data_IF_783858630631
#
_entry.id   IF_783858630631
#
_cell.length_a   1.000
_cell.length_b   1.000
_cell.length_c   1.000
_cell.angle_alpha   90.00
_cell.angle_beta   90.00
_cell.angle_gamma   90.00
#
_symmetry.space_group_name_H-M   'P 1'
#
loop_
_entity.id
_entity.type
_entity.pdbx_description
1 polymer ?
#
# COMPACT_ATOMS: atom_id res chain seq x y z
N UNK A 1 18.94 -16.56 2.50
CA UNK A 1 17.36 -15.66 2.30
C UNK A 1 18.17 -14.30 3.11
N UNK A 2 18.15 -12.98 2.21
CA UNK A 2 18.81 -12.18 2.85
C UNK A 2 17.49 -11.24 3.63
N UNK A 3 17.55 -11.28 4.73
CA UNK A 3 16.49 -10.64 5.88
C UNK A 3 17.12 -8.80 5.69
N UNK A 4 16.64 -8.33 4.98
CA UNK A 4 16.53 -7.02 4.62
C UNK A 4 16.19 -6.67 5.69
N UNK A 5 16.16 -6.09 6.62
CA UNK A 5 15.80 -5.21 7.94
C UNK A 5 15.51 -4.12 7.52
N UNK A 6 16.02 -3.60 6.83
CA UNK A 6 15.58 -2.02 6.22
C UNK A 6 14.56 -2.14 5.45
N UNK A 7 13.92 -3.02 4.84
CA UNK A 7 12.62 -2.83 3.71
C UNK A 7 11.66 -2.96 5.12
N UNK A 8 10.93 -1.57 4.66
CA UNK A 8 9.83 -1.09 5.48
C UNK A 8 8.66 -1.99 5.18
N UNK A 9 8.69 -2.36 3.79
CA UNK A 9 7.57 -3.41 3.76
C UNK A 9 7.56 -5.17 3.38
N UNK A 10 8.82 -5.49 4.08
CA UNK A 10 9.01 -6.64 4.72
C UNK A 10 8.06 -7.26 5.71
N UNK A 11 7.97 -8.84 5.15
CA UNK A 11 7.26 -9.38 6.82
C UNK A 11 7.57 -9.30 7.82
N UNK A 12 8.55 -9.16 8.08
CA UNK A 12 8.85 -8.90 9.38
C UNK A 12 8.99 -7.48 10.05
N UNK A 13 8.98 -6.37 9.21
CA UNK A 13 8.84 -4.84 9.87
C UNK A 13 7.22 -5.29 9.57
N UNK A 14 6.58 -4.95 9.22
CA UNK A 14 4.93 -5.31 8.23
C UNK A 14 4.57 -6.10 9.93
N UNK A 15 4.70 -7.27 9.92
CA UNK A 15 4.39 -8.10 11.10
C UNK A 15 4.48 -7.39 12.33
N UNK A 16 6.04 -7.02 12.59
CA UNK A 16 6.06 -6.14 13.86
C UNK A 16 5.77 -4.90 14.21
N UNK A 17 4.58 -4.42 13.09
CA UNK A 17 4.33 -3.33 13.39
C UNK A 17 2.41 -3.47 14.03
N UNK A 18 2.23 -4.73 12.98
CA UNK A 18 1.06 -5.31 13.61
C UNK A 18 0.68 -6.03 15.05
N UNK A 19 1.68 -6.33 15.26
CA UNK A 19 2.34 -6.77 16.66
C UNK A 19 2.31 -6.31 17.95
N UNK A 20 3.05 -4.99 17.61
CA UNK A 20 3.14 -3.73 18.15
C UNK A 20 1.99 -2.92 18.14
N UNK A 21 1.37 -2.69 17.72
CA UNK A 21 -0.51 -2.13 17.45
C UNK A 21 -1.34 -3.06 18.38
N UNK A 22 -0.96 -4.16 18.70
CA UNK A 22 -2.12 -5.38 19.39
C UNK A 22 -2.93 -5.51 18.24
N UNK A 23 -2.74 -5.83 17.09
CA UNK A 23 -3.33 -6.09 15.79
C UNK A 23 -3.61 -7.87 15.61
N UNK A 24 -2.37 -8.29 15.66
CA UNK A 24 -2.01 -9.53 15.59
C UNK A 24 -1.60 -10.35 16.51
N UNK A 25 -1.81 -11.45 16.91
CA UNK A 25 -0.69 -12.25 17.90
C UNK A 25 0.90 -13.03 17.37
N UNK A 26 1.43 -13.00 18.26
CA UNK A 26 3.10 -14.03 17.98
C UNK A 26 2.25 -15.28 17.05
N UNK A 27 1.18 -15.71 17.44
CA UNK A 27 1.11 -17.44 16.84
C UNK A 27 0.31 -17.12 15.07
N UNK A 28 -0.59 -15.73 15.15
CA UNK A 28 -0.30 -15.25 14.02
C UNK A 28 0.08 -14.83 13.13
N UNK A 29 1.22 -14.13 13.46
CA UNK A 29 2.81 -14.00 12.98
C UNK A 29 3.65 -15.07 12.61
N UNK A 30 3.53 -16.55 13.40
CA UNK A 30 3.96 -17.26 12.95
C UNK A 30 3.45 -17.94 11.86
N UNK A 31 2.25 -17.76 11.82
CA UNK A 31 1.10 -19.02 10.63
C UNK A 31 1.48 -17.62 9.75
N UNK A 32 1.41 -16.56 9.41
CA UNK A 32 2.02 -15.59 8.09
C UNK A 32 3.27 -16.16 7.68
N UNK A 33 4.37 -16.26 8.58
CA UNK A 33 5.86 -17.07 7.81
C UNK A 33 5.65 -18.13 7.54
N UNK A 34 5.00 -19.32 8.19
CA UNK A 34 4.53 -20.47 7.64
C UNK A 34 3.89 -20.53 6.36
N UNK A 35 2.80 -19.92 5.90
CA UNK A 35 2.00 -19.81 4.66
C UNK A 35 2.17 -18.54 3.92
N UNK A 36 2.93 -17.84 3.62
CA UNK A 36 3.10 -16.53 2.87
C UNK A 36 3.43 -16.81 1.99
N UNK A 37 4.23 -17.92 1.59
CA UNK A 37 4.34 -18.31 0.02
C UNK A 37 3.22 -18.77 -0.58
N UNK A 38 2.29 -19.47 0.25
CA UNK A 38 1.35 -20.35 -0.29
C UNK A 38 0.51 -19.40 -1.20
N UNK A 39 -0.07 -18.46 -0.17
CA UNK A 39 -0.85 -17.19 -0.71
C UNK A 39 -0.45 -16.35 -1.71
N UNK A 40 0.77 -15.81 -1.82
CA UNK A 40 1.57 -15.10 -2.62
C UNK A 40 1.05 -15.80 -4.02
N UNK A 41 1.36 -17.19 -4.16
CA UNK A 41 1.59 -18.15 -5.71
C UNK A 41 -0.32 -18.15 -5.73
N UNK A 42 -1.19 -18.59 -4.78
CA UNK A 42 -2.40 -18.13 -4.91
C UNK A 42 -3.14 -16.60 -5.39
N UNK A 43 -2.87 -15.61 -4.91
CA UNK A 43 -3.10 -14.27 -5.37
C UNK A 43 -2.10 -13.72 -6.84
N UNK A 44 -1.43 -14.36 -6.92
CA UNK A 44 -0.48 -14.29 -8.34
C UNK A 44 -1.02 -15.42 -9.34
N UNK A 45 -1.59 -16.06 -9.01
CA UNK A 45 -2.58 -17.17 -10.19
C UNK A 45 -3.76 -16.15 -10.36
N UNK A 46 -4.39 -15.83 -9.59
CA UNK A 46 -6.27 -14.67 -9.17
C UNK A 46 -5.71 -13.74 -10.10
N UNK A 47 -4.62 -13.15 -10.03
CA UNK A 47 -4.22 -11.48 -10.58
C UNK A 47 -4.35 -11.92 -12.45
N UNK A 48 -3.40 -12.76 -12.36
CA UNK A 48 -3.07 -13.21 -14.48
C UNK A 48 -3.89 -13.92 -14.62
N UNK A 49 -5.07 -14.71 -14.07
CA UNK A 49 -6.48 -15.12 -14.78
C UNK A 49 -7.42 -13.89 -15.15
N UNK A 50 -7.08 -12.45 -14.29
CA UNK A 50 -7.80 -11.42 -14.13
C UNK A 50 -7.29 -10.61 -15.48
N UNK A 51 -6.10 -10.67 -15.32
CA UNK A 51 -5.44 -9.81 -16.62
C UNK A 51 -5.19 -10.51 -17.85
N UNK A 52 -5.69 -11.48 -18.09
CA UNK A 52 -5.67 -12.84 -19.09
C UNK A 52 -7.71 -12.27 -19.64
N UNK A 53 -8.24 -12.47 -19.01
CA UNK A 53 -9.80 -12.57 -19.10
C UNK A 53 -10.31 -11.17 -19.19
N UNK A 54 -9.68 -9.95 -18.75
CA UNK A 54 -10.18 -8.58 -19.33
C UNK A 54 -9.49 -8.12 -20.36
N UNK A 55 -10.34 -7.87 -21.57
CA UNK A 55 -9.66 -7.17 -22.79
C UNK A 55 -9.88 -5.52 -22.32
N UNK A 56 -8.51 -5.53 -22.13
CA UNK A 56 -7.86 -3.97 -22.16
C UNK A 56 -7.96 -2.79 -21.47
N UNK A 57 -8.52 -2.74 -20.42
CA UNK A 57 -8.49 -1.57 -19.72
C UNK A 57 -7.36 -1.39 -18.91
N UNK A 58 -7.25 -0.13 -19.22
CA UNK A 58 -5.89 0.23 -18.61
C UNK A 58 -5.63 0.27 -16.55
N UNK A 59 -6.18 -1.07 -15.93
CA UNK A 59 -5.98 -1.17 -14.56
C UNK A 59 -4.49 -0.79 -14.58
N UNK A 60 -4.27 -0.45 -13.32
CA UNK A 60 -3.10 -0.85 -12.26
C UNK A 60 -2.34 -1.96 -12.70
N UNK A 61 -1.31 -2.47 -12.90
CA UNK A 61 -0.77 -4.03 -13.00
C UNK A 61 0.38 -3.50 -11.84
N UNK A 62 0.11 -3.49 -10.52
CA UNK A 62 0.88 -3.91 -9.27
C UNK A 62 1.19 -4.55 -9.26
N UNK A 63 2.36 -5.60 -8.40
CA UNK A 63 2.93 -6.82 -8.15
C UNK A 63 2.33 -6.59 -6.66
N UNK A 64 1.92 -8.11 -6.47
CA UNK A 64 1.35 -8.57 -5.22
C UNK A 64 2.40 -8.43 -4.22
N UNK A 65 2.33 -7.71 -3.09
CA UNK A 65 3.20 -7.75 -2.19
C UNK A 65 2.66 -7.90 -0.68
N UNK A 66 3.29 -7.72 0.18
CA UNK A 66 3.16 -8.58 1.25
C UNK A 66 2.06 -7.95 2.01
N UNK A 67 1.81 -6.87 1.61
CA UNK A 67 0.15 -6.40 2.76
C UNK A 67 -0.93 -7.20 2.15
N UNK A 68 -0.92 -7.56 0.99
CA UNK A 68 -2.30 -8.30 -0.27
C UNK A 68 -2.19 -9.22 0.64
N UNK A 69 -0.74 -10.31 0.18
CA UNK A 69 -0.33 -11.96 1.56
C UNK A 69 -1.12 -11.59 3.03
N UNK A 70 -0.87 -10.63 3.57
CA UNK A 70 -1.02 -10.69 4.79
C UNK A 70 -3.04 -10.44 5.09
N UNK A 71 -3.45 -9.36 4.19
CA UNK A 71 -4.35 -9.15 4.04
C UNK A 71 -5.52 -10.39 3.83
N UNK A 72 -5.15 -10.75 3.14
CA UNK A 72 -5.52 -12.02 2.56
C UNK A 72 -5.99 -13.75 3.49
N UNK A 73 -5.25 -13.30 4.28
CA UNK A 73 -5.67 -14.04 5.60
C UNK A 73 -6.67 -14.25 6.28
N UNK A 74 -7.39 -13.21 6.07
CA UNK A 74 -8.63 -12.50 6.61
C UNK A 74 -8.82 -12.92 8.12
N UNK A 75 -7.70 -12.63 8.91
CA UNK A 75 -7.59 -12.57 10.48
C UNK A 75 -8.30 -11.78 10.96
N UNK A 76 -9.49 -11.94 12.11
CA UNK A 76 -9.98 -11.25 13.18
C UNK A 76 -8.71 -10.69 13.84
N UNK A 77 -9.08 -8.86 14.01
CA UNK A 77 -8.04 -8.47 14.71
C UNK A 77 -8.14 -9.08 16.35
N UNK A 78 -6.74 -8.77 16.96
CA UNK A 78 -6.53 -9.05 18.34
C UNK A 78 -7.12 -8.02 19.08
N UNK A 79 -7.43 -7.17 18.48
CA UNK A 79 -7.79 -5.91 19.80
C UNK A 79 -9.32 -5.90 19.64
N UNK A 80 -9.68 -5.79 18.68
CA UNK A 80 -11.09 -6.33 18.32
C UNK A 80 -11.17 -7.46 17.45
N UNK A 81 -12.05 -8.93 18.16
CA UNK A 81 -12.55 -9.96 17.12
C UNK A 81 -13.87 -9.81 16.22
N UNK A 82 -14.22 -8.49 16.65
CA UNK A 82 -15.70 -8.12 15.47
C UNK A 82 -15.08 -7.80 13.90
N UNK A 83 -13.60 -7.38 13.89
CA UNK A 83 -12.78 -6.48 12.82
C UNK A 83 -11.82 -7.27 12.33
N UNK A 84 -12.01 -7.47 10.98
CA UNK A 84 -10.96 -7.80 10.16
C UNK A 84 -9.97 -7.18 9.92
N UNK A 85 -8.55 -8.01 9.71
CA UNK A 85 -7.54 -7.38 9.35
C UNK A 85 -7.46 -6.77 7.76
N UNK A 86 -7.82 -5.82 7.13
CA UNK A 86 -7.82 -5.48 5.87
C UNK A 86 -6.74 -4.89 5.32
N UNK A 87 -6.38 -4.60 4.26
CA UNK A 87 -5.45 -3.90 3.76
C UNK A 87 -5.32 -2.39 4.19
N UNK A 88 -6.91 -1.56 4.40
CA UNK A 88 -6.69 -0.20 4.99
C UNK A 88 -6.39 -0.76 6.72
N UNK A 89 -6.79 -1.38 7.39
CA UNK A 89 -6.20 -1.05 8.51
C UNK A 89 -4.49 -1.76 8.50
N UNK A 90 -4.00 -2.48 7.84
CA UNK A 90 -2.56 -2.58 7.62
C UNK A 90 -1.90 -0.99 7.61
N UNK A 91 -2.46 -0.31 6.64
CA UNK A 91 -1.90 0.68 6.05
C UNK A 91 -1.85 1.83 7.09
N UNK A 92 -2.36 1.79 7.63
CA UNK A 92 -3.57 2.79 9.17
C UNK A 92 -2.12 2.68 9.72
N UNK A 93 -1.77 1.28 10.40
CA UNK A 93 -0.96 1.21 11.38
C UNK A 93 0.82 1.40 10.80
N UNK A 94 1.04 1.08 9.47
CA UNK A 94 2.30 1.28 8.99
C UNK A 94 2.02 3.10 8.75
N UNK A 95 1.38 3.55 8.44
CA UNK A 95 1.53 5.28 8.08
C UNK A 95 1.81 5.94 10.24
N UNK A 96 0.91 4.96 11.15
CA UNK A 96 0.54 5.56 12.40
C UNK A 96 2.47 5.18 12.70
N UNK A 97 2.81 4.18 12.69
CA UNK A 97 4.73 3.75 12.86
C UNK A 97 5.42 4.68 12.21
N UNK A 98 5.14 4.95 10.93
CA UNK A 98 6.07 6.18 10.11
C UNK A 98 5.82 7.56 10.33
N UNK A 99 4.99 7.90 11.35
CA UNK A 99 4.67 8.81 11.76
C UNK A 99 3.78 10.02 10.42
N UNK A 100 3.50 9.22 9.74
CA UNK A 100 2.89 9.92 8.10
C UNK A 100 1.69 9.85 8.27
N UNK A 101 0.07 10.95 7.72
CA UNK A 101 -1.06 11.10 7.85
C UNK A 101 -1.37 9.61 6.55
N UNK A 102 -2.18 8.84 7.49
CA UNK A 102 -3.11 8.23 6.41
C UNK A 102 -4.21 9.03 5.95
N UNK A 103 -4.45 8.64 4.70
CA UNK A 103 -6.14 9.32 4.00
C UNK A 103 -6.46 8.48 3.18
N UNK A 104 -7.92 8.18 3.54
CA UNK A 104 -8.77 7.38 2.93
C UNK A 104 -9.17 8.46 1.41
N UNK A 105 -8.76 7.88 0.44
CA UNK A 105 -9.33 8.58 -1.05
C UNK A 105 -10.97 8.30 -1.12
N UNK A 106 -11.26 9.85 -0.84
CA UNK A 106 -12.78 9.79 -1.41
C UNK A 106 -12.38 10.27 -3.04
N UNK A 107 -13.40 9.59 -3.87
CA UNK A 107 -13.51 10.33 -5.48
C UNK A 107 -14.13 11.79 -5.59
N UNK A 108 -14.98 11.92 -4.91
CA UNK A 108 -15.68 12.79 -4.72
C UNK A 108 -15.70 14.01 -4.25
N UNK A 109 -14.24 14.01 -2.85
CA UNK A 109 -13.55 15.15 -2.53
C UNK A 109 -12.26 15.56 -3.26
N UNK A 110 -11.66 15.11 -4.20
CA UNK A 110 -10.80 14.99 -5.42
C UNK A 110 -10.99 16.44 -6.35
N UNK A 111 -9.82 17.36 -6.14
CA UNK A 111 -10.01 18.53 -6.95
C UNK A 111 -9.57 18.08 -8.32
N UNK A 112 -9.61 17.71 -9.46
CA UNK A 112 -10.21 17.15 -10.55
C UNK A 112 -8.48 18.34 -11.18
N UNK A 113 -8.28 19.44 -10.49
CA UNK A 113 -7.18 20.41 -11.41
C UNK A 113 -6.02 20.05 -10.76
N UNK A 114 -6.03 19.71 -9.90
CA UNK A 114 -4.59 19.21 -8.95
C UNK A 114 -4.50 17.71 -9.29
N UNK A 115 -5.22 16.86 -9.31
CA UNK A 115 -5.24 15.49 -9.82
C UNK A 115 -4.95 15.23 -11.62
N UNK A 116 -4.81 15.85 -12.33
CA UNK A 116 -4.74 16.58 -13.92
C UNK A 116 -3.53 17.03 -14.43
N UNK A 117 -3.19 17.71 -13.28
CA UNK A 117 -2.45 18.83 -13.86
C UNK A 117 -0.69 18.66 -13.62
N UNK A 118 -0.56 17.87 -12.45
CA UNK A 118 0.65 18.19 -11.83
C UNK A 118 1.11 16.87 -12.51
N UNK A 119 1.07 15.70 -12.42
CA UNK A 119 1.76 14.96 -12.82
C UNK A 119 0.97 13.95 -14.21
N UNK A 120 1.85 13.63 -15.47
CA UNK A 120 1.22 12.54 -16.10
C UNK A 120 0.42 11.18 -15.71
N UNK A 121 -0.76 11.05 -16.27
CA UNK A 121 -1.39 9.71 -16.10
C UNK A 121 -1.02 8.65 -15.92
N UNK A 122 -0.23 8.36 -17.09
CA UNK A 122 0.92 7.17 -17.03
C UNK A 122 1.59 7.02 -15.60
N UNK A 123 2.43 7.61 -15.79
CA UNK A 123 3.16 8.36 -14.14
C UNK A 123 2.66 8.05 -13.12
N UNK A 124 1.74 8.41 -12.55
CA UNK A 124 0.85 8.18 -11.47
C UNK A 124 0.33 6.70 -11.35
N UNK A 125 0.18 6.09 -12.08
CA UNK A 125 -0.42 5.00 -12.41
C UNK A 125 0.52 3.63 -12.24
N UNK A 126 1.64 4.33 -12.79
CA UNK A 126 2.62 3.49 -12.71
C UNK A 126 3.42 3.26 -11.21
N UNK A 127 3.59 4.27 -10.49
CA UNK A 127 3.92 4.60 -9.51
C UNK A 127 3.32 4.62 -8.29
N UNK A 128 1.71 4.40 -8.56
CA UNK A 128 1.10 4.45 -7.58
C UNK A 128 0.51 5.83 -6.59
N UNK A 129 1.04 6.96 -7.45
CA UNK A 129 1.19 8.77 -6.28
C UNK A 129 0.02 8.69 -6.83
N UNK A 130 -0.99 9.96 -6.36
CA UNK A 130 -2.15 10.84 -6.60
C UNK A 130 -1.65 12.01 -5.60
N UNK A 131 -1.78 13.30 -6.53
CA UNK A 131 -1.65 14.68 -6.47
C UNK A 131 -2.78 15.00 -5.37
N UNK A 132 -3.08 15.04 -4.17
CA UNK A 132 -4.33 15.56 -3.37
C UNK A 132 -4.42 16.90 -3.11
N UNK A 133 -3.47 17.36 -3.25
CA UNK A 133 -3.88 18.90 -2.71
C UNK A 133 -2.36 19.31 -2.67
N UNK A 134 -2.54 20.95 -2.90
CA UNK A 134 -1.37 21.78 -3.02
C UNK A 134 -2.09 23.26 -2.12
N UNK A 135 -1.19 23.28 -1.03
CA UNK A 135 -1.01 24.42 0.01
C UNK A 135 0.13 24.86 0.20
N UNK A 136 -0.34 26.67 0.35
CA UNK A 136 1.02 27.48 0.57
C UNK A 136 2.47 26.82 0.06
N UNK A 137 2.38 26.10 -1.32
CA UNK A 137 3.57 26.11 -2.00
C UNK A 137 4.17 24.61 -1.88
N UNK A 138 3.14 24.03 -0.94
CA UNK A 138 3.50 22.54 -0.71
C UNK A 138 2.44 21.77 -1.88
N UNK A 139 2.68 20.38 -2.15
CA UNK A 139 2.19 19.69 -3.16
C UNK A 139 1.81 18.27 -2.04
N UNK A 140 0.84 18.10 -2.15
CA UNK A 140 0.72 16.73 -1.15
C UNK A 140 0.64 15.47 -2.05
N UNK A 141 1.13 14.29 -1.41
CA UNK A 141 1.26 13.08 -2.88
C UNK A 141 0.18 11.70 -1.62
N UNK A 142 -0.33 11.42 -1.96
CA UNK A 142 -1.33 10.53 -1.20
C UNK A 142 -0.30 9.12 -2.30
N UNK A 143 0.48 8.07 -1.28
CA UNK A 143 1.06 7.01 -2.21
C UNK A 143 1.13 5.39 -1.31
N UNK A 144 0.85 4.21 -1.63
CA UNK A 144 0.79 3.41 -0.88
C UNK A 144 2.86 3.23 -0.23
N UNK A 145 3.36 3.84 -1.17
CA UNK A 145 5.26 3.76 -1.11
C UNK A 145 5.73 4.98 -0.81
N UNK A 146 5.82 5.38 0.34
CA UNK A 146 6.04 7.23 0.66
C UNK A 146 7.63 7.09 0.80
N UNK A 147 8.49 6.09 0.84
CA UNK A 147 9.64 5.63 0.57
C UNK A 147 10.84 5.58 -0.88
N UNK A 148 9.74 5.78 -1.65
CA UNK A 148 10.01 5.90 -3.31
C UNK A 148 10.34 7.31 -3.14
N UNK A 149 12.16 7.30 -3.12
CA UNK A 149 12.74 8.68 -3.24
C UNK A 149 12.66 9.13 -4.49
N UNK A 150 12.81 8.34 -5.43
CA UNK A 150 13.26 8.82 -6.59
C UNK A 150 12.09 9.17 -7.29
N UNK A 151 10.76 8.56 -7.14
CA UNK A 151 9.32 9.44 -7.77
C UNK A 151 8.96 10.39 -6.76
N UNK A 152 9.67 10.62 -5.75
CA UNK A 152 9.06 11.92 -4.74
C UNK A 152 9.69 12.85 -5.13
N UNK A 153 11.32 12.71 -5.64
CA UNK A 153 12.12 13.62 -6.79
C UNK A 153 11.67 14.45 -7.61
N UNK A 154 11.00 13.18 -8.60
CA UNK A 154 10.68 13.21 -10.19
C UNK A 154 9.18 14.09 -9.74
N UNK A 155 8.50 14.05 -9.02
CA UNK A 155 7.17 14.72 -8.62
C UNK A 155 7.81 16.06 -8.49
N UNK A 156 8.29 16.29 -7.62
CA UNK A 156 9.29 17.52 -7.01
C UNK A 156 9.15 18.31 -8.36
N UNK A 157 10.22 18.21 -9.38
CA UNK A 157 10.49 18.65 -10.53
C UNK A 157 9.66 18.70 -10.92
N UNK A 158 8.62 17.83 -11.36
CA UNK A 158 7.23 18.36 -12.08
C UNK A 158 6.44 19.03 -11.79
N UNK A 159 6.47 19.34 -10.65
CA UNK A 159 5.26 20.34 -9.61
C UNK A 159 5.72 21.56 -10.06
N UNK A 160 6.96 21.94 -10.37
CA UNK A 160 7.77 23.25 -10.27
C UNK A 160 7.34 24.25 -9.36
N UNK A 161 7.95 23.60 -8.18
CA UNK A 161 7.62 23.86 -6.40
C UNK A 161 9.25 23.62 -6.13
#
# INVERSE_FOLDING_TARGET
MSNNHNDPFSAENVCGVLLQYGLISAARKQEIFLKKGQFKRKLERIQFMRDTSSSAKAGITAPITIIDVIASFKFERSDNHSKILDEEIIFQALAKKWNIPYKKIDPLELDLNVVTTVIPHTFAMKHLVLPVAVKNGFLTVATPDPFNLEVMEDISRAAHM
#
